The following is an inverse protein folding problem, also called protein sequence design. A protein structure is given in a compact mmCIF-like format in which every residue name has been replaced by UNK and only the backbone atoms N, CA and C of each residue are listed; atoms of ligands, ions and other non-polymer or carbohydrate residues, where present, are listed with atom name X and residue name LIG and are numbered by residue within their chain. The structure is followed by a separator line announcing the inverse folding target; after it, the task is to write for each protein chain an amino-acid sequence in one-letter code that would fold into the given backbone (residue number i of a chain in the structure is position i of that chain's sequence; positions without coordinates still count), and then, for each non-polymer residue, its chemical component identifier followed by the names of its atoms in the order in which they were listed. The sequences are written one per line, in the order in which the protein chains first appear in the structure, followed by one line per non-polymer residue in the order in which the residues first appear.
data_IF_620283784449
#
_entry.id   IF_620283784449
#
_cell.length_a   1.000
_cell.length_b   1.000
_cell.length_c   1.000
_cell.angle_alpha   90.00
_cell.angle_beta   90.00
_cell.angle_gamma   90.00
#
_symmetry.space_group_name_H-M   'P 1'
#
loop_
_entity.id
_entity.type
_entity.pdbx_description
1 polymer ?
#
# COMPACT_ATOMS: atom_id res chain seq x y z
N UNK A 1 -27.48 -11.07 -37.48
CA UNK A 1 -26.44 -9.92 -38.26
C UNK A 1 -25.52 -9.22 -37.26
N UNK A 2 -24.61 -9.64 -37.49
CA UNK A 2 -23.58 -9.20 -36.21
C UNK A 2 -22.68 -7.77 -36.53
N UNK A 3 -23.59 -6.88 -36.25
CA UNK A 3 -22.73 -5.55 -35.92
C UNK A 3 -21.39 -5.49 -35.78
N UNK A 4 -19.88 -5.58 -36.43
CA UNK A 4 -18.81 -5.68 -36.21
C UNK A 4 -18.83 -4.12 -36.31
N UNK A 5 -18.33 -3.62 -34.72
CA UNK A 5 -17.73 -2.27 -34.39
C UNK A 5 -16.54 -2.53 -34.91
N UNK A 6 -16.33 -1.10 -36.27
CA UNK A 6 -14.95 -0.88 -37.04
C UNK A 6 -14.66 -0.05 -36.02
N UNK A 7 -13.11 -0.65 -35.24
CA UNK A 7 -12.65 0.43 -34.36
C UNK A 7 -11.39 1.12 -35.41
N UNK A 8 -11.62 2.47 -34.93
CA UNK A 8 -10.92 3.54 -35.11
C UNK A 8 -9.65 3.37 -35.69
N UNK A 9 -8.41 3.71 -37.16
CA UNK A 9 -7.35 3.27 -37.78
C UNK A 9 -6.46 4.48 -36.92
N UNK A 10 -6.62 5.40 -36.23
CA UNK A 10 -5.48 6.30 -35.89
C UNK A 10 -6.34 6.68 -34.28
N UNK A 11 -5.21 5.95 -33.22
CA UNK A 11 -5.96 7.30 -32.02
C UNK A 11 -4.49 8.10 -31.53
N UNK A 12 -4.98 9.29 -30.83
CA UNK A 12 -4.62 10.04 -30.42
C UNK A 12 -3.83 9.68 -29.05
N UNK A 13 -3.03 10.39 -28.67
CA UNK A 13 -1.86 10.13 -27.45
C UNK A 13 -2.89 10.47 -26.64
N UNK A 14 -3.72 11.68 -26.41
CA UNK A 14 -4.92 12.16 -25.36
C UNK A 14 -6.15 11.14 -25.20
N UNK A 15 -7.10 10.48 -26.33
CA UNK A 15 -7.54 9.30 -26.41
C UNK A 15 -7.09 8.34 -24.99
N UNK A 16 -5.75 7.65 -25.66
CA UNK A 16 -5.21 6.75 -25.20
C UNK A 16 -4.90 6.56 -23.48
N UNK A 17 -4.38 8.41 -23.58
CA UNK A 17 -4.68 9.22 -21.31
C UNK A 17 -5.58 9.03 -20.95
N UNK A 18 -6.83 9.50 -21.49
CA UNK A 18 -7.92 9.42 -20.93
C UNK A 18 -8.39 7.92 -20.78
N UNK A 19 -8.25 6.76 -21.27
CA UNK A 19 -8.69 5.25 -21.31
C UNK A 19 -7.77 4.98 -19.81
N UNK A 20 -6.82 5.45 -19.38
CA UNK A 20 -5.83 4.99 -18.52
C UNK A 20 -6.46 5.59 -17.44
N UNK A 21 -7.12 4.31 -15.98
CA UNK A 21 -7.29 4.96 -14.92
C UNK A 21 -6.68 6.10 -13.92
N UNK A 22 -7.22 6.92 -13.61
CA UNK A 22 -6.64 7.66 -12.55
C UNK A 22 -6.39 7.10 -11.28
N UNK A 23 -5.24 7.56 -11.04
CA UNK A 23 -4.67 6.95 -9.47
C UNK A 23 -4.00 8.35 -8.52
N UNK A 24 -4.31 8.35 -6.95
CA UNK A 24 -3.35 9.42 -6.45
C UNK A 24 -2.50 8.54 -5.66
N UNK A 25 -1.14 8.49 -6.22
CA UNK A 25 0.18 7.76 -5.33
C UNK A 25 0.44 9.11 -5.13
N UNK A 26 0.84 8.50 -3.10
CA UNK A 26 1.88 9.46 -2.86
C UNK A 26 3.00 9.67 -3.50
N UNK A 27 3.82 11.04 -3.49
CA UNK A 27 4.25 11.61 -4.27
C UNK A 27 6.03 11.65 -3.89
N UNK A 28 6.78 10.89 -4.71
CA UNK A 28 8.01 10.39 -4.07
C UNK A 28 8.95 11.65 -3.67
N UNK A 29 8.57 12.87 -3.40
CA UNK A 29 9.24 14.12 -3.35
C UNK A 29 8.75 14.63 -1.75
N UNK A 30 7.40 14.16 -1.24
CA UNK A 30 7.02 14.74 -0.04
C UNK A 30 8.00 13.82 1.08
N UNK A 31 8.63 14.77 1.64
CA UNK A 31 8.64 14.47 3.38
C UNK A 31 7.94 13.53 4.35
N UNK A 32 6.61 13.64 3.66
CA UNK A 32 5.40 12.11 4.46
C UNK A 32 6.05 11.67 3.48
N UNK A 33 6.73 10.75 2.65
CA UNK A 33 7.47 9.61 2.01
C UNK A 33 8.32 8.41 2.57
N UNK A 34 8.73 9.32 3.80
CA UNK A 34 10.54 9.19 4.29
C UNK A 34 10.04 9.28 5.56
N UNK A 35 10.44 8.30 6.18
CA UNK A 35 10.34 7.97 7.94
C UNK A 35 11.82 7.24 8.37
N UNK A 36 12.33 8.26 9.15
CA UNK A 36 13.83 7.71 10.20
C UNK A 36 13.10 6.73 10.85
N UNK A 37 13.92 5.48 10.80
CA UNK A 37 13.43 4.43 11.83
C UNK A 37 14.95 3.37 12.48
N UNK A 38 14.80 3.44 13.50
CA UNK A 38 16.43 2.52 14.28
C UNK A 38 15.76 1.60 14.78
N UNK A 39 14.54 0.49 14.78
CA UNK A 39 14.39 -0.47 14.51
C UNK A 39 14.87 -1.65 13.57
N UNK A 40 15.17 -2.71 14.03
CA UNK A 40 15.23 -4.22 13.44
C UNK A 40 13.75 -3.97 12.38
N UNK A 41 14.26 -5.12 11.23
CA UNK A 41 13.15 -4.67 10.31
C UNK A 41 11.95 -5.79 9.89
N UNK A 42 12.69 -6.75 11.16
CA UNK A 42 11.87 -8.07 11.16
C UNK A 42 10.92 -7.69 12.36
N UNK A 43 11.62 -6.91 13.55
CA UNK A 43 10.28 -6.34 14.61
C UNK A 43 9.61 -5.58 13.89
N UNK A 44 9.90 -4.52 13.24
CA UNK A 44 9.10 -3.29 13.01
C UNK A 44 7.84 -3.72 12.40
N UNK A 45 8.06 -4.75 11.31
CA UNK A 45 6.98 -5.38 10.42
C UNK A 45 6.14 -6.54 11.34
N UNK A 46 6.43 -7.26 12.11
CA UNK A 46 6.09 -7.84 13.12
C UNK A 46 5.12 -7.18 13.79
N UNK A 47 5.27 -6.00 14.39
CA UNK A 47 4.84 -5.05 15.35
C UNK A 47 3.64 -4.16 14.39
N UNK A 48 4.27 -3.73 13.22
CA UNK A 48 3.25 -3.05 12.14
C UNK A 48 2.11 -4.08 11.85
N UNK A 49 1.72 -5.58 11.67
CA UNK A 49 1.27 -6.14 11.84
C UNK A 49 0.01 -6.30 12.77
N UNK A 50 0.52 -6.54 13.89
CA UNK A 50 -0.33 -6.72 15.32
C UNK A 50 -1.29 -5.48 15.35
N UNK A 51 -0.54 -4.46 15.15
CA UNK A 51 -0.87 -2.89 15.52
C UNK A 51 -2.45 -2.58 14.11
N UNK A 52 -1.89 -3.18 12.98
CA UNK A 52 -2.50 -3.37 11.91
C UNK A 52 -3.75 -4.06 12.01
N UNK A 53 -3.67 -5.34 12.31
CA UNK A 53 -4.59 -6.52 12.48
C UNK A 53 -5.76 -5.94 13.75
N UNK A 54 -4.83 -5.04 14.58
CA UNK A 54 -5.49 -4.72 15.97
C UNK A 54 -6.69 -3.80 15.61
N UNK A 55 -6.77 -2.92 14.52
CA UNK A 55 -6.84 -1.36 14.60
C UNK A 55 -8.30 -2.14 12.95
N UNK A 56 -7.57 -2.77 12.72
CA UNK A 56 -8.56 -2.91 11.02
C UNK A 56 -9.93 -3.11 11.21
N UNK A 57 -10.61 -3.52 12.58
CA UNK A 57 -12.32 -3.73 12.82
C UNK A 57 -12.73 -2.19 12.96
N UNK A 58 -12.12 -1.15 13.56
CA UNK A 58 -12.37 0.07 13.63
C UNK A 58 -12.40 0.74 12.49
N UNK A 59 -11.19 0.87 11.51
CA UNK A 59 -10.65 1.40 10.75
C UNK A 59 -11.69 1.25 9.44
N UNK A 60 -12.05 -0.04 9.32
CA UNK A 60 -13.22 -0.96 8.50
C UNK A 60 -14.42 0.07 8.70
N UNK A 61 -14.97 0.57 9.37
CA UNK A 61 -16.15 1.13 9.60
C UNK A 61 -16.01 2.45 8.92
N UNK A 62 -14.79 3.25 9.16
CA UNK A 62 -14.32 4.51 8.09
C UNK A 62 -14.22 3.57 6.10
N UNK A 63 -13.69 3.19 6.09
CA UNK A 63 -13.32 2.51 5.05
C UNK A 63 -14.43 1.66 4.10
N UNK A 64 -15.03 1.24 4.70
CA UNK A 64 -16.44 1.28 4.18
C UNK A 64 -17.38 2.17 3.34
N UNK A 65 -17.05 3.47 3.80
CA UNK A 65 -17.44 4.66 2.76
C UNK A 65 -16.91 5.22 1.65
N UNK A 66 -15.68 4.65 1.59
CA UNK A 66 -14.83 4.17 0.03
C UNK A 66 -15.05 2.84 -0.15
N UNK A 67 -15.96 2.06 -0.40
CA UNK A 67 -16.52 0.86 -0.91
C UNK A 67 -15.40 -0.34 0.22
N UNK A 68 -13.97 -0.17 0.66
CA UNK A 68 -13.23 -0.95 1.27
C UNK A 68 -13.66 -2.10 2.29
N UNK A 69 -13.91 -3.25 2.00
CA UNK A 69 -14.23 -4.41 2.88
C UNK A 69 -13.47 -5.29 3.45
N UNK A 70 -12.28 -5.52 2.52
CA UNK A 70 -11.25 -6.49 2.91
C UNK A 70 -9.97 -6.21 2.71
N UNK A 71 -9.14 -6.90 3.14
CA UNK A 71 -7.38 -6.32 2.68
C UNK A 71 -6.37 -7.91 2.68
N UNK A 72 -5.21 -7.98 1.94
CA UNK A 72 -4.67 -8.48 1.98
C UNK A 72 -3.26 -8.01 1.70
N UNK A 73 -2.47 -8.91 2.00
CA UNK A 73 -0.80 -8.56 2.34
C UNK A 73 0.04 -9.25 1.54
N UNK A 74 0.72 -8.39 0.77
CA UNK A 74 1.96 -8.93 -0.40
C UNK A 74 3.68 -8.54 -0.26
N UNK A 75 4.05 -9.47 -0.06
CA UNK A 75 5.89 -9.47 0.74
C UNK A 75 6.75 -9.36 -1.13
N UNK A 76 7.90 -8.75 -1.08
CA UNK A 76 8.23 -8.64 -2.49
C UNK A 76 9.56 -8.39 -1.73
N UNK A 77 10.35 -9.72 -2.30
CA UNK A 77 11.83 -10.33 -2.31
C UNK A 77 12.20 -10.38 -3.47
N UNK A 78 13.09 -9.36 -3.65
CA UNK A 78 13.77 -9.42 -5.36
C UNK A 78 12.95 -9.74 -6.47
N UNK A 79 12.46 -10.83 -6.81
CA UNK A 79 11.47 -11.43 -8.27
C UNK A 79 10.60 -12.18 -7.44
N UNK A 80 10.53 -12.21 -6.02
CA UNK A 80 9.96 -13.55 -5.58
C UNK A 80 8.37 -12.46 -4.67
N UNK A 81 7.49 -13.18 -5.03
CA UNK A 81 5.69 -12.19 -4.51
C UNK A 81 5.66 -13.41 -3.29
N UNK A 82 5.18 -12.82 -2.27
CA UNK A 82 4.75 -14.22 -1.57
C UNK A 82 3.47 -13.26 -0.64
N UNK A 83 2.11 -14.31 -0.61
CA UNK A 83 0.85 -13.53 -0.25
C UNK A 83 0.75 -14.52 1.19
N UNK A 84 0.93 -13.14 2.05
CA UNK A 84 0.64 -13.60 3.28
C UNK A 84 1.53 -12.63 4.52
N UNK A 85 0.85 -12.59 5.63
CA UNK A 85 1.01 -12.12 6.74
C UNK A 85 2.21 -12.93 7.92
N UNK A 86 3.31 -12.35 8.14
CA UNK A 86 4.03 -12.79 9.40
C UNK A 86 5.39 -13.21 8.51
N UNK A 87 6.92 -13.85 9.38
CA UNK A 87 7.90 -13.89 9.08
C UNK A 87 8.03 -15.25 7.82
N UNK A 88 6.97 -16.54 7.75
CA UNK A 88 7.00 -17.28 6.81
C UNK A 88 7.07 -16.51 5.30
N UNK A 89 6.29 -15.41 5.10
CA UNK A 89 6.51 -14.77 4.16
C UNK A 89 7.32 -13.86 3.49
N UNK A 90 8.17 -13.83 4.43
CA UNK A 90 9.56 -13.03 4.25
C UNK A 90 10.83 -13.45 4.40
N UNK A 91 11.83 -12.83 3.85
CA UNK A 91 13.53 -13.74 3.90
C UNK A 91 14.25 -12.73 4.92
N UNK A 92 15.04 -13.41 5.93
CA UNK A 92 16.04 -12.62 6.69
C UNK A 92 17.01 -11.99 5.60
N UNK A 93 17.58 -10.52 5.76
CA UNK A 93 17.14 -9.83 6.97
C UNK A 93 16.26 -8.74 7.17
N UNK A 94 15.15 -9.18 5.69
CA UNK A 94 13.77 -8.81 6.41
C UNK A 94 13.69 -7.34 5.66
N UNK A 95 15.17 -7.61 4.58
CA UNK A 95 14.34 -6.01 3.71
C UNK A 95 13.33 -5.80 2.73
N UNK A 96 12.72 -6.77 2.09
CA UNK A 96 12.13 -6.53 0.95
C UNK A 96 10.75 -5.82 1.18
N UNK A 97 10.37 -5.48 0.29
CA UNK A 97 9.25 -4.75 0.51
C UNK A 97 7.93 -5.20 0.94
N UNK A 98 6.85 -4.84 1.78
CA UNK A 98 5.59 -5.04 2.38
C UNK A 98 4.44 -4.45 2.05
N UNK A 99 3.56 -4.92 1.21
CA UNK A 99 2.22 -4.31 0.65
C UNK A 99 1.07 -4.68 1.46
N UNK A 100 0.24 -4.19 2.01
CA UNK A 100 -0.98 -3.80 2.49
C UNK A 100 -2.02 -3.85 1.10
N UNK A 101 -2.79 -4.50 0.84
CA UNK A 101 -3.67 -3.97 -0.63
C UNK A 101 -5.36 -4.07 0.08
N UNK A 102 -5.82 -2.89 0.04
CA UNK A 102 -7.21 -2.96 0.21
C UNK A 102 -8.13 -3.22 -0.80
N UNK A 103 -9.22 -4.27 -0.09
CA UNK A 103 -10.43 -4.76 -1.59
C UNK A 103 -11.58 -3.98 -1.05
N UNK A 104 -12.45 -4.09 -2.53
CA UNK A 104 -13.91 -4.17 -2.19
C UNK A 104 -14.39 -5.60 -2.21
N UNK A 105 -15.67 -5.28 -2.23
CA UNK A 105 -16.70 -6.50 -1.90
C UNK A 105 -16.45 -7.36 -3.52
N UNK A 106 -16.07 -6.85 -4.35
CA UNK A 106 -15.45 -7.91 -5.17
C UNK A 106 -14.54 -8.16 -5.41
N UNK A 107 -13.46 -7.97 -4.40
CA UNK A 107 -11.94 -8.85 -4.12
C UNK A 107 -11.19 -7.40 -5.27
N UNK A 108 -11.59 -6.41 -5.88
CA UNK A 108 -10.65 -5.54 -6.69
C UNK A 108 -10.28 -4.96 -5.69
N UNK A 109 -8.81 -4.56 -5.92
CA UNK A 109 -7.98 -3.11 -5.12
C UNK A 109 -8.28 -2.29 -5.73
N UNK A 110 -9.19 -1.43 -4.54
CA UNK A 110 -8.84 0.10 -4.31
C UNK A 110 -7.79 1.08 -3.95
N UNK A 111 -7.05 0.30 -2.95
CA UNK A 111 -6.12 1.13 -2.46
C UNK A 111 -4.83 -0.11 -1.81
N UNK A 112 -3.84 0.60 -1.87
CA UNK A 112 -2.70 -0.14 -0.88
C UNK A 112 -1.52 0.63 -0.30
N UNK A 113 -1.19 0.06 0.73
CA UNK A 113 -0.05 1.21 1.68
C UNK A 113 1.18 0.21 1.28
N UNK A 114 2.20 0.81 1.02
CA UNK A 114 3.72 0.12 0.66
C UNK A 114 4.49 0.31 1.60
N UNK A 115 4.84 -0.29 2.00
CA UNK A 115 6.69 -0.20 2.95
C UNK A 115 7.82 -0.45 2.08
N UNK A 116 9.19 -0.12 2.45
CA UNK A 116 10.90 -0.41 2.17
C UNK A 116 11.20 -0.06 3.43
N UNK A 117 12.05 -0.67 4.24
CA UNK A 117 13.15 -0.31 4.74
C UNK A 117 14.27 -0.24 3.64
N UNK A 118 15.28 1.07 3.89
CA UNK A 118 16.36 1.15 2.95
C UNK A 118 17.94 0.29 3.41
N UNK A 119 18.40 -0.82 3.01
CA UNK A 119 19.37 -1.49 3.00
C UNK A 119 20.66 -0.88 3.78
N UNK A 120 20.94 0.19 3.07
CA UNK A 120 21.93 1.25 3.69
C UNK A 120 22.45 2.51 4.53
N UNK A 121 20.95 2.52 4.51
CA UNK A 121 20.29 3.74 5.83
C UNK A 121 19.48 3.65 6.63
N UNK A 122 19.23 4.21 7.46
CA UNK A 122 18.37 3.89 8.88
C UNK A 122 16.66 4.56 8.54
N UNK A 123 16.22 4.25 7.32
CA UNK A 123 15.11 4.97 6.43
C UNK A 123 13.94 3.82 6.33
N UNK A 124 12.77 4.14 6.51
CA UNK A 124 11.60 3.64 5.57
C UNK A 124 11.10 4.59 4.33
N UNK A 125 10.86 3.92 3.58
CA UNK A 125 9.86 4.40 2.12
C UNK A 125 8.68 4.23 2.55
N UNK A 126 7.76 5.00 2.46
CA UNK A 126 6.30 5.25 2.48
C UNK A 126 5.47 5.33 1.17
N UNK A 127 4.29 4.64 0.83
CA UNK A 127 3.46 4.75 -0.34
C UNK A 127 2.22 4.75 -0.35
N UNK A 128 1.27 5.51 -0.39
CA UNK A 128 -0.17 5.11 -0.69
C UNK A 128 -0.64 5.22 -1.58
N UNK A 129 -1.45 4.35 -2.69
CA UNK A 129 -1.35 4.41 -3.71
C UNK A 129 -3.38 4.30 -3.76
N UNK A 130 -3.85 4.95 -4.30
CA UNK A 130 -5.53 4.83 -4.59
C UNK A 130 -6.06 5.46 -5.84
N UNK A 131 -7.16 4.08 -6.26
CA UNK A 131 -7.86 4.71 -7.17
C UNK A 131 -8.45 5.43 -7.67
N UNK A 132 -8.80 6.45 -8.64
CA UNK A 132 -9.73 7.28 -8.62
C UNK A 132 -8.95 8.87 -8.33
N UNK A 133 -10.13 9.85 -7.83
CA UNK A 133 -9.54 10.63 -7.19
C UNK A 133 -10.22 11.11 -5.40
N UNK A 134 -9.53 10.07 -5.09
CA UNK A 134 -10.46 10.19 -3.62
C UNK A 134 -9.01 11.05 -3.12
N UNK A 135 -8.64 12.12 -2.80
CA UNK A 135 -8.18 12.78 -2.05
C UNK A 135 -8.05 12.59 -0.29
N UNK A 136 -9.05 12.55 -0.18
CA UNK A 136 -9.57 12.30 1.48
C UNK A 136 -9.02 10.72 1.50
N UNK A 137 -9.09 9.47 1.43
CA UNK A 137 -8.90 8.00 1.31
C UNK A 137 -7.46 8.48 1.31
N UNK A 138 -7.14 9.05 0.43
CA UNK A 138 -5.56 9.01 0.45
C UNK A 138 -4.78 9.28 1.49
N UNK A 139 -5.20 10.48 1.94
CA UNK A 139 -4.55 11.28 3.32
C UNK A 139 -4.68 10.44 4.50
N UNK A 140 -6.12 10.07 4.45
CA UNK A 140 -6.36 8.97 6.14
C UNK A 140 -5.53 7.45 6.12
N UNK A 141 -5.40 7.27 4.88
CA UNK A 141 -4.19 5.95 4.33
C UNK A 141 -3.14 6.23 4.76
N UNK A 142 -2.90 7.15 4.12
CA UNK A 142 -1.33 7.85 4.57
C UNK A 142 -0.74 8.17 5.86
N UNK A 143 -1.84 8.97 6.86
CA UNK A 143 -1.86 9.29 8.29
C UNK A 143 -1.74 7.81 9.05
N UNK A 144 -2.05 7.30 8.50
CA UNK A 144 -2.93 5.59 9.40
C UNK A 144 -1.56 4.77 9.37
N UNK A 145 -1.23 4.52 7.82
CA UNK A 145 -0.12 3.95 7.33
C UNK A 145 1.77 4.45 8.41
N UNK A 146 1.62 6.21 8.43
CA UNK A 146 2.76 6.52 9.04
C UNK A 146 2.75 6.51 10.66
N UNK A 147 1.33 6.76 11.41
CA UNK A 147 0.74 6.16 12.60
C UNK A 147 2.10 4.71 12.93
N UNK A 148 1.28 3.71 12.42
CA UNK A 148 1.63 2.02 12.14
C UNK A 148 2.85 2.08 12.28
N UNK A 149 3.52 2.91 11.28
CA UNK A 149 5.18 2.70 11.27
C UNK A 149 5.64 3.48 12.92
N UNK A 150 5.40 4.68 12.89
CA UNK A 150 5.87 5.31 14.12
C UNK A 150 5.87 4.86 15.39
N UNK A 151 4.62 3.73 16.14
CA UNK A 151 4.40 2.76 16.94
C UNK A 151 5.15 1.75 17.21
N UNK A 152 5.67 1.57 15.52
CA UNK A 152 5.77 0.13 15.02
C UNK A 152 7.86 0.48 15.82
N UNK A 153 8.09 1.31 15.54
CA UNK A 153 9.57 1.70 15.71
C UNK A 153 9.62 2.25 17.35
N UNK A 154 8.60 2.78 17.91
CA UNK A 154 8.67 3.15 19.25
C UNK A 154 8.62 2.31 19.94
N UNK A 155 8.19 1.24 19.60
CA UNK A 155 7.76 -0.21 20.54
C UNK A 155 9.20 -1.22 21.23
N UNK A 156 9.94 -0.96 19.67
CA UNK A 156 11.16 -1.51 19.87
C UNK A 156 12.56 -0.50 20.85
N UNK A 157 11.98 0.62 21.31
CA UNK A 157 12.75 1.35 22.22
C UNK A 157 12.16 1.10 24.18
N UNK A 158 11.10 0.47 24.13
CA UNK A 158 10.24 0.03 25.02
C UNK A 158 10.92 -1.31 26.14
#
# INVERSE_FOLDING_TARGET
SCLGRSLPTTYSLSEIIETIPTFITTAVVDNDALMIVNSDHGKLKRVYEDLFEQEWPEHQKMLAQWSITAWKVEQMEGTLLRQGVGEAYRTVPYTGGYKTILLDDAGRQIAFMWMRGSKTEPVYRLMVDVEGKQEALHDYLLEWHRSLVQRADSADHS
#
